data_IF_381060390886
#
_entry.id   IF_381060390886
#
_cell.length_a   1.000
_cell.length_b   1.000
_cell.length_c   1.000
_cell.angle_alpha   90.00
_cell.angle_beta   90.00
_cell.angle_gamma   90.00
#
_symmetry.space_group_name_H-M   'P 1'
#
loop_
_entity.id
_entity.type
_entity.pdbx_description
1 polymer ?
#
# COMPACT_ATOMS: atom_id res chain seq x y z
N UNK A 1 -60.99 22.70 50.74
CA UNK A 1 -60.77 22.71 51.81
C UNK A 1 -60.08 20.98 51.37
N UNK A 2 -58.85 21.16 52.08
CA UNK A 2 -57.43 19.45 52.35
C UNK A 2 -57.56 18.86 51.35
N UNK A 3 -56.39 18.40 50.30
CA UNK A 3 -55.01 18.26 50.58
C UNK A 3 -54.95 16.77 50.99
N UNK A 4 -54.37 16.13 50.11
CA UNK A 4 -53.66 14.31 50.57
C UNK A 4 -52.61 14.39 49.64
N UNK A 5 -51.55 14.62 49.57
CA UNK A 5 -50.06 13.88 50.17
C UNK A 5 -50.01 13.26 49.10
N UNK A 6 -48.81 13.53 48.60
CA UNK A 6 -47.40 13.07 48.05
C UNK A 6 -47.26 11.08 47.79
N UNK A 7 -46.77 10.88 46.94
CA UNK A 7 -45.89 9.37 47.24
C UNK A 7 -45.31 9.44 45.71
N UNK A 8 -44.02 9.18 45.51
CA UNK A 8 -43.56 8.94 44.45
C UNK A 8 -43.61 7.09 43.45
N UNK A 9 -43.39 7.06 42.27
CA UNK A 9 -42.74 5.87 42.08
C UNK A 9 -42.14 6.28 40.52
N UNK A 10 -40.95 5.32 40.57
CA UNK A 10 -40.39 5.49 39.99
C UNK A 10 -40.97 4.51 38.23
N UNK A 11 -40.86 5.09 37.11
CA UNK A 11 -40.11 4.12 35.84
C UNK A 11 -39.57 4.42 34.83
N UNK A 12 -38.20 4.25 34.92
CA UNK A 12 -37.57 4.45 33.93
C UNK A 12 -37.65 3.65 32.73
N UNK A 13 -37.35 3.95 31.37
CA UNK A 13 -37.04 3.32 30.06
C UNK A 13 -37.32 4.20 29.14
N UNK A 14 -35.90 4.58 28.07
CA UNK A 14 -34.98 4.27 27.37
C UNK A 14 -35.39 3.25 26.20
N UNK A 15 -36.37 4.29 25.36
CA UNK A 15 -35.30 3.42 23.73
C UNK A 15 -35.51 4.53 23.12
N UNK A 16 -33.73 5.08 23.22
CA UNK A 16 -32.91 6.19 22.11
C UNK A 16 -32.38 4.44 21.79
N UNK A 17 -33.28 4.98 20.46
CA UNK A 17 -32.45 3.96 19.06
C UNK A 17 -30.82 3.78 18.85
N UNK A 18 -30.21 3.31 19.23
CA UNK A 18 -28.60 3.00 19.08
C UNK A 18 -28.54 2.64 17.42
N UNK A 19 -28.43 3.77 16.61
CA UNK A 19 -28.14 3.31 15.26
C UNK A 19 -26.40 2.68 15.73
N UNK A 20 -26.59 1.24 15.38
CA UNK A 20 -25.52 0.26 15.86
C UNK A 20 -24.40 1.01 14.53
N UNK A 21 -23.36 1.54 15.11
CA UNK A 21 -22.10 1.87 14.61
C UNK A 21 -21.15 0.28 14.01
N UNK A 22 -21.69 0.21 12.88
CA UNK A 22 -21.07 -1.00 12.30
C UNK A 22 -19.62 -0.78 12.67
N UNK A 23 -19.22 -1.56 13.38
CA UNK A 23 -17.33 -1.40 13.87
C UNK A 23 -16.47 -2.00 12.77
N UNK A 24 -16.70 -1.22 11.52
CA UNK A 24 -15.78 -2.00 10.95
C UNK A 24 -14.31 -2.23 11.00
N UNK A 25 -14.04 -3.35 11.67
CA UNK A 25 -13.04 -4.01 12.22
C UNK A 25 -11.77 -3.77 10.56
N UNK A 26 -10.91 -3.78 11.01
CA UNK A 26 -9.57 -3.62 10.40
C UNK A 26 -9.68 -4.27 9.22
N UNK A 27 -10.04 -3.94 7.76
CA UNK A 27 -10.36 -4.53 6.63
C UNK A 27 -8.96 -5.48 6.05
N UNK A 28 -8.62 -6.80 6.49
CA UNK A 28 -7.50 -7.50 5.82
C UNK A 28 -6.87 -6.65 4.73
N UNK A 29 -5.17 -6.71 4.73
CA UNK A 29 -4.66 -5.99 3.91
C UNK A 29 -4.82 -6.91 2.89
N UNK A 30 -5.00 -6.20 1.26
CA UNK A 30 -5.34 -6.92 -0.15
C UNK A 30 -3.83 -6.70 -0.34
N UNK A 31 -3.26 -7.99 -0.73
CA UNK A 31 -2.33 -8.03 -1.33
C UNK A 31 -2.30 -8.18 -2.69
N UNK A 32 -1.23 -7.01 -3.76
CA UNK A 32 -0.78 -6.90 -4.99
C UNK A 32 0.19 -8.39 -5.86
N UNK A 33 -0.09 -9.12 -6.73
CA UNK A 33 1.13 -9.37 -7.59
C UNK A 33 2.09 -8.77 -8.05
N UNK A 34 3.47 -8.75 -7.55
CA UNK A 34 4.44 -8.26 -8.42
C UNK A 34 5.48 -9.15 -8.61
N UNK A 35 6.62 -9.31 -9.15
CA UNK A 35 7.27 -9.74 -10.07
C UNK A 35 8.65 -9.33 -9.02
N UNK A 36 9.28 -10.31 -7.89
CA UNK A 36 10.85 -10.49 -7.75
C UNK A 36 11.65 -11.12 -7.98
N UNK A 37 13.07 -10.93 -7.69
CA UNK A 37 13.86 -11.91 -7.97
C UNK A 37 13.73 -12.84 -7.16
N UNK A 38 14.01 -14.66 -7.57
CA UNK A 38 13.86 -14.99 -7.30
C UNK A 38 14.85 -15.72 -5.56
N UNK A 39 15.36 -14.64 -5.72
CA UNK A 39 16.55 -14.76 -4.47
C UNK A 39 16.96 -13.76 -4.10
N UNK A 40 18.22 -13.20 -2.71
CA UNK A 40 19.15 -12.09 -2.58
C UNK A 40 19.75 -11.71 -3.84
N UNK A 41 20.07 -10.70 -4.32
CA UNK A 41 20.77 -10.54 -5.00
C UNK A 41 22.61 -10.38 -5.11
N UNK A 42 23.29 -11.07 -4.96
CA UNK A 42 24.84 -10.82 -4.51
C UNK A 42 25.69 -10.22 -4.66
N UNK A 43 25.34 -9.46 -5.97
CA UNK A 43 25.78 -8.38 -6.81
C UNK A 43 24.77 -7.71 -7.13
N UNK A 44 24.81 -6.21 -7.89
CA UNK A 44 23.75 -5.11 -8.29
C UNK A 44 24.72 -4.64 -9.27
N UNK A 45 24.10 -4.51 -10.36
CA UNK A 45 24.35 -3.68 -11.45
C UNK A 45 24.10 -2.04 -11.06
N UNK A 46 25.41 -1.17 -11.60
CA UNK A 46 25.33 -0.09 -11.28
C UNK A 46 25.12 0.71 -11.84
N UNK A 47 23.74 0.64 -12.75
CA UNK A 47 22.77 1.38 -13.68
C UNK A 47 21.97 1.63 -13.03
N UNK A 48 22.05 3.34 -12.44
CA UNK A 48 20.72 3.92 -11.97
C UNK A 48 19.59 3.72 -12.79
N UNK A 49 18.51 2.83 -12.36
CA UNK A 49 16.88 3.22 -12.86
C UNK A 49 16.46 3.83 -12.18
N UNK A 50 15.85 5.17 -12.94
CA UNK A 50 14.73 5.99 -12.24
C UNK A 50 13.37 6.24 -12.95
N UNK A 51 12.28 6.02 -11.95
CA UNK A 51 10.87 6.15 -12.62
C UNK A 51 10.06 5.82 -11.78
N UNK A 52 8.53 6.07 -12.04
CA UNK A 52 7.57 6.51 -11.45
C UNK A 52 6.88 5.56 -11.65
N UNK A 53 6.38 4.85 -9.82
CA UNK A 53 5.48 3.75 -9.94
C UNK A 53 4.14 3.93 -9.90
N UNK A 54 3.43 3.33 -10.90
CA UNK A 54 2.18 3.22 -11.44
C UNK A 54 1.44 1.68 -11.36
N UNK A 55 0.14 2.12 -11.07
CA UNK A 55 -0.49 0.93 -10.74
C UNK A 55 -0.89 0.32 -12.17
N UNK A 56 -0.71 -1.17 -12.89
CA UNK A 56 -0.35 -1.77 -13.67
C UNK A 56 -1.57 -2.92 -13.51
N UNK A 57 -2.83 -3.43 -14.41
CA UNK A 57 -3.54 -4.56 -14.38
C UNK A 57 -3.08 -5.84 -14.35
N UNK A 58 -1.91 -5.94 -15.34
CA UNK A 58 -0.96 -7.20 -15.29
C UNK A 58 -0.07 -7.47 -14.46
N UNK A 59 0.66 -6.49 -14.01
CA UNK A 59 1.45 -6.69 -13.10
C UNK A 59 1.58 -6.28 -11.85
N UNK A 60 0.66 -5.04 -11.57
CA UNK A 60 0.26 -4.87 -10.05
C UNK A 60 0.66 -3.56 -9.90
N UNK A 61 2.49 -3.32 -10.34
CA UNK A 61 3.01 -1.83 -10.32
C UNK A 61 4.09 -2.07 -11.58
N UNK A 62 3.75 -1.07 -12.38
CA UNK A 62 4.54 -0.99 -13.69
C UNK A 62 5.50 0.27 -13.09
N UNK A 63 6.80 0.41 -13.45
CA UNK A 63 7.58 1.68 -13.60
C UNK A 63 7.87 2.05 -15.32
N UNK A 64 7.36 3.66 -14.52
CA UNK A 64 6.80 4.55 -15.61
C UNK A 64 8.30 5.61 -15.65
N UNK A 65 8.90 5.39 -17.55
CA UNK A 65 9.83 6.13 -17.32
C UNK A 65 9.86 8.01 -17.47
N UNK A 66 10.42 8.37 -16.68
CA UNK A 66 10.34 10.34 -16.91
C UNK A 66 10.17 10.55 -18.35
N UNK A 67 9.59 11.47 -18.97
CA UNK A 67 9.87 11.96 -19.70
C UNK A 67 9.12 11.37 -21.36
N UNK A 68 9.36 10.37 -21.17
CA UNK A 68 8.74 9.13 -22.15
C UNK A 68 7.20 8.58 -21.93
N UNK A 69 7.04 8.49 -20.64
CA UNK A 69 5.61 7.43 -20.36
C UNK A 69 5.82 6.20 -20.68
N UNK A 70 6.96 5.79 -20.93
CA UNK A 70 7.04 4.32 -21.52
C UNK A 70 7.00 3.40 -19.85
N UNK A 71 6.23 1.81 -20.39
CA UNK A 71 5.84 1.28 -18.93
C UNK A 71 6.65 0.56 -18.95
N UNK A 72 7.72 -0.28 -18.38
CA UNK A 72 8.53 -1.34 -17.90
C UNK A 72 7.94 -2.17 -16.78
N UNK A 73 7.87 -3.08 -17.16
CA UNK A 73 7.91 -4.67 -16.52
C UNK A 73 9.17 -4.32 -15.04
N UNK A 74 8.82 -3.94 -13.37
CA UNK A 74 9.48 -4.30 -12.99
C UNK A 74 10.20 -5.67 -12.45
N UNK A 75 11.04 -6.28 -12.16
CA UNK A 75 11.27 -7.28 -11.22
C UNK A 75 12.58 -6.72 -9.91
N UNK A 76 11.57 -6.50 -9.07
CA UNK A 76 11.82 -5.73 -7.63
C UNK A 76 12.71 -6.70 -7.07
N UNK A 77 13.60 -6.29 -5.69
CA UNK A 77 13.98 -7.15 -4.69
C UNK A 77 13.38 -8.06 -4.56
N UNK A 78 13.94 -9.25 -3.90
CA UNK A 78 13.62 -10.38 -3.38
C UNK A 78 13.06 -10.58 -2.37
N UNK A 79 11.84 -10.70 -2.31
CA UNK A 79 11.47 -10.93 -1.18
C UNK A 79 10.20 -9.69 -0.93
N UNK A 80 10.04 -8.56 -1.75
CA UNK A 80 9.07 -7.82 -1.82
C UNK A 80 7.83 -7.98 -2.52
N UNK A 81 6.97 -7.29 -1.61
CA UNK A 81 5.42 -7.53 -1.72
C UNK A 81 4.95 -6.08 -2.11
N UNK A 82 3.61 -6.30 -2.72
CA UNK A 82 2.40 -4.84 -2.76
C UNK A 82 1.30 -5.35 -2.23
N UNK A 83 0.81 -4.14 -1.56
CA UNK A 83 -0.50 -4.11 -0.42
C UNK A 83 -1.06 -3.08 -1.47
N UNK A 84 -2.66 -3.18 -1.45
CA UNK A 84 -3.88 -1.76 -1.62
C UNK A 84 -3.21 -0.95 -0.03
N UNK A 85 -3.36 -0.06 -0.12
CA UNK A 85 -3.11 0.96 1.01
C UNK A 85 -3.74 2.56 0.55
N UNK A 86 -5.38 2.45 0.49
CA UNK A 86 -5.81 3.49 0.67
C UNK A 86 -6.37 3.97 -0.70
N UNK A 87 -6.25 4.32 -1.31
CA UNK A 87 -6.32 4.85 -3.48
C UNK A 87 -5.12 4.54 -3.93
N UNK A 88 -3.93 3.80 -3.49
CA UNK A 88 -2.83 3.89 -3.84
C UNK A 88 -2.33 2.09 -3.81
N UNK A 89 -0.80 1.61 -4.41
CA UNK A 89 -0.61 0.29 -3.99
C UNK A 89 0.60 1.09 -3.43
N UNK A 90 0.95 0.36 -2.00
CA UNK A 90 1.98 0.35 -1.07
C UNK A 90 3.30 -0.73 -1.96
N UNK A 91 4.48 -0.41 -1.98
CA UNK A 91 5.40 -0.94 -2.12
C UNK A 91 6.17 -2.04 -0.77
N UNK A 92 6.13 -3.08 -0.36
CA UNK A 92 6.87 -3.26 0.82
C UNK A 92 8.25 -4.06 0.34
N UNK A 93 9.14 -3.92 1.19
CA UNK A 93 9.94 -5.16 1.36
C UNK A 93 10.39 -6.20 2.43
N UNK A 94 10.86 -6.88 1.92
CA UNK A 94 10.84 -8.40 2.49
C UNK A 94 10.58 -8.50 3.67
N UNK A 95 10.67 -7.54 4.62
CA UNK A 95 10.09 -6.95 6.35
C UNK A 95 9.06 -6.54 6.43
N UNK A 96 8.42 -6.52 5.42
CA UNK A 96 6.94 -5.58 5.43
C UNK A 96 7.05 -4.05 5.47
N UNK A 97 8.00 -3.48 5.41
CA UNK A 97 7.83 -2.38 5.66
C UNK A 97 7.61 -1.16 4.22
N UNK A 98 6.87 -0.08 4.77
CA UNK A 98 7.11 0.66 3.36
C UNK A 98 8.20 1.42 2.94
N UNK A 99 8.22 1.00 1.43
CA UNK A 99 9.47 1.52 0.63
C UNK A 99 8.72 2.78 0.20
N UNK A 100 7.86 3.02 -0.73
CA UNK A 100 7.26 3.65 -1.59
C UNK A 100 5.94 3.19 -1.99
N UNK A 101 5.11 4.32 -2.93
CA UNK A 101 3.78 4.72 -3.27
C UNK A 101 3.82 4.38 -4.82
N UNK A 102 2.22 3.54 -5.51
CA UNK A 102 2.11 4.43 -6.71
C UNK A 102 2.02 5.73 -6.68
N UNK A 103 2.93 6.47 -7.56
CA UNK A 103 3.19 8.05 -7.97
C UNK A 103 4.07 8.54 -7.71
N UNK A 104 5.07 7.72 -6.66
CA UNK A 104 6.63 8.31 -6.02
C UNK A 104 7.31 8.19 -7.22
N UNK A 105 8.22 9.10 -7.32
CA UNK A 105 9.69 8.62 -7.90
C UNK A 105 10.95 8.19 -7.74
N UNK A 106 11.12 6.91 -8.13
CA UNK A 106 11.93 6.15 -7.34
C UNK A 106 13.58 6.31 -8.08
N UNK A 107 13.87 5.61 -7.26
CA UNK A 107 16.07 5.25 -7.92
C UNK A 107 16.14 4.05 -6.84
N UNK A 108 17.10 3.25 -8.25
CA UNK A 108 17.60 2.03 -7.74
C UNK A 108 18.46 1.97 -8.49
N UNK A 109 19.65 1.01 -8.00
CA UNK A 109 20.88 0.10 -8.65
C UNK A 109 19.37 -0.76 -9.49
N UNK A 110 20.30 -1.57 -10.90
CA UNK A 110 19.54 -2.07 -11.55
C UNK A 110 20.28 -2.63 -12.68
N UNK A 111 19.45 -2.71 -13.83
CA UNK A 111 19.71 -3.18 -15.36
C UNK A 111 18.61 -3.25 -16.26
N UNK A 112 18.75 -3.87 -17.25
CA UNK A 112 17.26 -4.40 -18.01
C UNK A 112 18.10 -5.52 -18.72
N UNK A 113 16.51 -6.65 -18.60
CA UNK A 113 17.10 -8.20 -18.57
C UNK A 113 16.00 -8.39 -19.11
N UNK A 114 15.71 -9.01 -21.06
CA UNK A 114 14.52 -9.47 -21.14
C UNK A 114 13.47 -8.63 -21.53
N UNK A 115 13.55 -7.50 -21.64
CA UNK A 115 12.47 -6.43 -21.82
C UNK A 115 11.86 -6.55 -20.50
N UNK A 116 12.26 -6.65 -19.74
CA UNK A 116 12.29 -5.94 -18.16
C UNK A 116 13.15 -5.33 -17.39
N UNK A 117 12.90 -4.92 -16.00
CA UNK A 117 13.84 -3.81 -15.67
C UNK A 117 14.08 -4.25 -14.06
N UNK A 118 15.06 -4.93 -14.21
CA UNK A 118 15.70 -5.58 -12.70
C UNK A 118 16.35 -4.34 -11.80
N UNK A 119 15.46 -4.31 -10.17
CA UNK A 119 15.80 -3.61 -9.24
C UNK A 119 16.82 -4.40 -8.24
N UNK A 120 17.66 -4.40 -8.10
CA UNK A 120 18.86 -5.21 -7.43
C UNK A 120 19.21 -4.22 -6.36
N UNK A 121 19.08 -3.11 -6.28
CA UNK A 121 19.72 -2.12 -5.29
C UNK A 121 18.82 -1.70 -3.93
N UNK A 122 18.91 -1.06 -3.17
CA UNK A 122 17.72 -0.49 -2.42
C UNK A 122 17.22 0.66 -3.71
N UNK A 123 15.91 0.61 -2.76
CA UNK A 123 15.01 1.65 -3.52
C UNK A 123 14.89 2.55 -2.84
N UNK A 124 14.95 3.60 -2.91
CA UNK A 124 15.04 5.29 -2.81
C UNK A 124 14.40 6.12 -3.10
N UNK A 125 12.95 6.92 -2.12
CA UNK A 125 11.76 7.39 -3.15
C UNK A 125 12.53 9.14 -3.22
N UNK A 126 12.62 9.66 -4.37
CA UNK A 126 13.44 10.55 -4.88
C UNK A 126 11.92 11.93 -4.25
N UNK A 127 12.37 13.08 -3.88
CA UNK A 127 11.75 13.97 -3.52
C UNK A 127 11.13 14.89 -4.45
N UNK A 128 10.24 15.33 -4.17
CA UNK A 128 9.54 16.65 -5.36
C UNK A 128 9.86 17.81 -5.37
#
# INVERSE_FOLDING_TARGET
MQSRVIAAALAAALALGVGACGSEGPTPPQFVQVVTADRPAQACMDALITGVLVPHAAWGIALQTPGTGELNRPIFPFGYSAVVNGDRLALLDEQGRLVARTGDLIQSGGGSIDGSVLLCGGITVVPS
#
